data_IF_331773218089
#
_entry.id   IF_331773218089
#
_cell.length_a   1.000
_cell.length_b   1.000
_cell.length_c   1.000
_cell.angle_alpha   90.00
_cell.angle_beta   90.00
_cell.angle_gamma   90.00
#
_symmetry.space_group_name_H-M   'P 1'
#
loop_
_entity.id
_entity.type
_entity.pdbx_description
1 polymer ?
#
# COMPACT_ATOMS: atom_id res chain seq x y z
N UNK A 1 16.90 -30.80 16.73
CA UNK A 1 16.14 -29.21 16.35
C UNK A 1 15.36 -29.11 17.75
N UNK A 2 15.42 -27.30 18.19
CA UNK A 2 15.07 -26.98 19.60
C UNK A 2 13.48 -27.44 20.09
N UNK A 3 12.94 -28.12 18.86
CA UNK A 3 11.46 -28.15 19.11
C UNK A 3 10.42 -26.92 19.78
N UNK A 4 10.81 -26.14 19.38
CA UNK A 4 10.01 -24.49 19.29
C UNK A 4 9.63 -24.25 18.48
N UNK A 5 8.09 -23.65 18.31
CA UNK A 5 7.57 -23.08 17.49
C UNK A 5 7.33 -21.63 17.28
N UNK A 6 7.59 -21.04 16.45
CA UNK A 6 8.10 -19.54 16.13
C UNK A 6 7.04 -19.01 15.01
N UNK A 7 6.36 -17.64 15.60
CA UNK A 7 5.19 -17.30 14.59
C UNK A 7 6.07 -15.32 14.67
N UNK A 8 5.88 -15.45 13.05
CA UNK A 8 6.14 -13.85 12.77
C UNK A 8 5.55 -13.27 12.13
N UNK A 9 4.77 -11.52 12.54
CA UNK A 9 4.20 -10.60 12.26
C UNK A 9 4.49 -9.64 11.34
N UNK A 10 4.34 -9.19 10.10
CA UNK A 10 4.96 -7.91 9.81
C UNK A 10 4.32 -7.89 8.12
N UNK A 11 4.79 -6.72 7.69
CA UNK A 11 4.61 -6.20 6.12
C UNK A 11 5.46 -6.85 5.00
N UNK A 12 5.00 -7.79 4.21
CA UNK A 12 5.72 -8.28 3.26
C UNK A 12 6.58 -7.35 1.73
N UNK A 13 6.37 -6.62 2.00
CA UNK A 13 6.88 -5.41 1.14
C UNK A 13 7.16 -3.75 1.24
N UNK A 14 8.09 -3.65 0.38
CA UNK A 14 8.02 -1.94 0.75
C UNK A 14 7.11 -1.44 -0.38
N UNK A 15 6.94 -0.40 -0.14
CA UNK A 15 5.91 0.76 -1.56
C UNK A 15 6.16 -0.17 -2.79
N UNK A 16 7.20 -0.29 -3.51
CA UNK A 16 7.56 -0.30 -4.68
C UNK A 16 7.13 -1.94 -4.94
N UNK A 17 6.33 -3.02 -3.94
CA UNK A 17 5.83 -4.02 -4.27
C UNK A 17 7.34 -5.00 -3.99
N UNK A 18 8.80 -5.00 -3.48
CA UNK A 18 9.64 -5.47 -3.23
C UNK A 18 9.25 -6.54 -2.24
N UNK A 19 9.84 -7.30 -1.92
CA UNK A 19 10.15 -7.88 -0.71
C UNK A 19 11.66 -7.61 0.69
N UNK A 20 10.78 -6.95 1.30
CA UNK A 20 11.88 -6.65 2.77
C UNK A 20 12.79 -7.48 2.49
N UNK A 21 14.20 -7.35 2.54
CA UNK A 21 14.92 -8.56 2.56
C UNK A 21 15.15 -9.70 4.09
N UNK A 22 14.59 -9.09 5.29
CA UNK A 22 14.49 -9.56 6.87
C UNK A 22 12.72 -11.00 6.09
N UNK A 23 11.93 -9.98 5.80
CA UNK A 23 10.73 -10.66 5.01
C UNK A 23 10.59 -11.84 4.50
N UNK A 24 11.76 -11.71 3.24
CA UNK A 24 12.06 -12.22 2.12
C UNK A 24 12.44 -13.50 2.64
N UNK A 25 14.08 -13.67 3.60
CA UNK A 25 14.43 -15.10 4.38
C UNK A 25 13.44 -15.72 5.19
N UNK A 26 12.15 -14.89 5.68
CA UNK A 26 11.01 -15.42 6.48
C UNK A 26 10.60 -16.17 5.98
N UNK A 27 9.83 -15.94 4.76
CA UNK A 27 9.19 -16.22 3.80
C UNK A 27 9.86 -17.50 3.12
N UNK A 28 11.04 -17.67 2.76
CA UNK A 28 11.77 -18.90 2.19
C UNK A 28 11.81 -19.84 3.37
N UNK A 29 12.10 -19.59 4.78
CA UNK A 29 12.25 -20.72 5.52
C UNK A 29 10.92 -21.03 6.13
N UNK A 30 9.86 -20.30 6.31
CA UNK A 30 8.64 -20.77 6.87
C UNK A 30 7.76 -21.93 6.25
N UNK A 31 7.56 -22.87 7.29
CA UNK A 31 7.06 -24.51 7.27
C UNK A 31 5.36 -23.81 6.69
N UNK A 32 5.16 -22.33 7.15
CA UNK A 32 3.52 -21.88 6.60
C UNK A 32 3.65 -20.58 6.55
N UNK A 33 2.75 -19.81 5.26
CA UNK A 33 2.83 -18.03 5.37
C UNK A 33 1.26 -18.20 5.42
N UNK A 34 0.94 -17.32 6.20
CA UNK A 34 -0.83 -17.09 5.91
C UNK A 34 -0.75 -15.30 6.16
N UNK A 35 -1.77 -15.13 5.02
CA UNK A 35 -2.22 -13.66 5.07
C UNK A 35 -3.48 -13.53 6.11
N UNK A 36 -3.25 -12.08 6.86
CA UNK A 36 -4.01 -11.97 7.80
C UNK A 36 -5.66 -11.91 7.00
N UNK A 37 -6.08 -12.27 7.77
CA UNK A 37 -7.65 -12.23 7.56
C UNK A 37 -8.73 -11.55 7.92
N UNK A 38 -7.91 -10.35 8.48
CA UNK A 38 -8.58 -8.83 8.94
C UNK A 38 -8.22 -8.51 7.54
N UNK A 39 -9.24 -7.78 6.07
CA UNK A 39 -8.24 -7.39 4.90
C UNK A 39 -8.76 -5.51 5.13
N UNK A 40 -7.75 -4.99 5.03
CA UNK A 40 -7.71 -3.36 4.24
C UNK A 40 -8.17 -3.34 3.09
N UNK A 41 -8.88 -2.18 2.77
CA UNK A 41 -9.79 -2.04 1.65
C UNK A 41 -9.10 -1.20 0.76
N UNK A 42 -8.74 -1.21 -0.46
CA UNK A 42 -8.53 0.07 -1.32
C UNK A 42 -10.40 1.14 -1.01
N UNK A 43 -9.41 1.97 -1.47
CA UNK A 43 -10.84 3.12 -1.86
C UNK A 43 -11.98 2.80 -2.95
N UNK A 44 -11.10 1.63 -3.29
CA UNK A 44 -12.44 1.22 -4.41
C UNK A 44 -13.26 0.22 -4.34
N UNK A 45 -12.83 -0.34 -2.71
CA UNK A 45 -14.02 -1.66 -2.21
C UNK A 45 -13.07 -2.82 -2.40
N UNK A 46 -12.06 -3.12 -3.12
CA UNK A 46 -11.22 -4.41 -3.29
C UNK A 46 -10.38 -4.53 -2.27
N UNK A 47 -10.16 -5.63 -1.90
CA UNK A 47 -8.58 -6.17 -1.11
C UNK A 47 -7.64 -5.26 -1.29
N UNK A 48 -7.02 -4.88 -0.20
CA UNK A 48 -5.51 -4.06 -0.57
C UNK A 48 -4.77 -4.81 -0.28
N UNK A 49 -3.78 -4.52 -0.82
CA UNK A 49 -2.64 -5.74 -1.39
C UNK A 49 -1.57 -5.12 -0.95
N UNK A 50 -1.62 -4.32 -1.48
CA UNK A 50 0.01 -2.86 -1.43
C UNK A 50 0.08 -1.90 -0.92
N UNK A 51 0.63 -1.83 -0.43
CA UNK A 51 1.24 -0.58 0.53
C UNK A 51 1.79 1.03 -0.85
N UNK A 52 1.51 1.92 -0.71
CA UNK A 52 1.49 3.02 -1.22
C UNK A 52 2.55 4.22 -0.87
N UNK A 53 3.84 4.39 -1.33
CA UNK A 53 4.14 5.50 -0.51
C UNK A 53 3.39 7.23 -1.81
N UNK A 54 2.55 7.83 -0.63
CA UNK A 54 2.54 9.13 -0.91
C UNK A 54 3.43 10.49 -0.94
N UNK A 55 3.53 11.42 -1.85
CA UNK A 55 3.68 12.77 -1.67
C UNK A 55 2.60 13.97 -1.83
N UNK A 56 2.27 14.62 -0.81
CA UNK A 56 0.67 15.28 -1.53
C UNK A 56 -0.32 14.16 -1.91
N UNK A 57 -0.36 13.52 -1.29
CA UNK A 57 -1.80 12.56 -1.98
C UNK A 57 -1.16 11.38 -3.62
N UNK A 58 -0.24 12.06 -4.01
CA UNK A 58 0.15 11.19 -5.30
C UNK A 58 1.08 9.99 -4.84
N UNK A 59 1.39 9.29 -5.61
CA UNK A 59 2.07 7.69 -5.25
C UNK A 59 3.93 8.05 -6.23
N UNK A 60 4.34 7.73 -5.00
CA UNK A 60 6.15 7.62 -5.34
C UNK A 60 6.90 6.40 -5.59
N UNK A 61 7.66 6.39 -6.49
CA UNK A 61 7.64 4.99 -6.92
C UNK A 61 9.39 4.76 -6.24
N UNK A 62 10.39 6.10 -5.98
CA UNK A 62 11.54 6.33 -6.08
C UNK A 62 11.88 6.63 -4.20
N UNK A 63 12.87 6.99 -4.03
CA UNK A 63 13.36 7.27 -2.85
C UNK A 63 13.69 6.37 -1.58
N UNK A 64 14.59 6.46 -0.59
CA UNK A 64 14.78 5.46 0.21
C UNK A 64 13.80 4.47 0.94
N UNK A 65 14.01 3.16 1.16
CA UNK A 65 12.97 2.08 1.32
C UNK A 65 12.20 2.76 2.71
N UNK A 66 12.75 2.89 3.61
CA UNK A 66 12.64 3.36 4.94
C UNK A 66 12.21 4.67 5.18
N UNK A 67 11.14 5.39 5.43
CA UNK A 67 11.36 6.74 6.06
C UNK A 67 10.15 6.28 7.09
N UNK A 68 10.81 7.06 8.20
CA UNK A 68 9.56 7.29 9.40
C UNK A 68 8.72 8.41 9.21
N UNK A 69 7.47 8.33 9.13
CA UNK A 69 6.68 9.70 8.73
C UNK A 69 6.59 10.35 9.89
N UNK A 70 6.76 11.58 10.04
CA UNK A 70 6.03 12.73 11.53
C UNK A 70 4.19 12.23 11.00
N UNK A 71 3.51 12.80 12.12
CA UNK A 71 2.34 12.81 11.83
C UNK A 71 1.70 13.81 11.96
N UNK A 72 2.20 15.01 11.27
CA UNK A 72 2.03 16.21 10.95
C UNK A 72 1.99 16.86 9.64
N UNK A 73 0.29 16.43 9.19
CA UNK A 73 0.05 16.53 7.78
C UNK A 73 0.23 18.12 7.09
N UNK A 74 1.75 18.43 6.42
CA UNK A 74 1.91 19.04 5.57
C UNK A 74 1.62 18.70 4.30
N UNK A 75 1.65 19.72 3.28
CA UNK A 75 1.49 19.27 2.00
C UNK A 75 2.57 18.31 1.21
N UNK A 76 3.72 18.36 1.86
CA UNK A 76 4.85 17.90 0.91
C UNK A 76 5.48 16.86 2.15
N UNK A 77 4.28 16.32 2.67
CA UNK A 77 4.35 14.96 3.77
C UNK A 77 4.85 13.50 3.09
N UNK A 78 5.44 12.82 3.53
CA UNK A 78 5.27 11.56 2.81
C UNK A 78 3.89 11.05 3.68
N UNK A 79 3.26 10.28 3.02
CA UNK A 79 1.95 9.37 3.77
C UNK A 79 2.02 8.14 3.03
N UNK A 80 1.56 7.25 3.52
CA UNK A 80 0.79 5.93 2.98
C UNK A 80 -0.34 5.28 2.79
N UNK A 81 -0.44 5.22 1.77
CA UNK A 81 -1.82 4.18 1.52
C UNK A 81 -2.11 2.81 0.77
N UNK A 82 -2.85 1.98 1.13
CA UNK A 82 -3.11 0.77 0.83
C UNK A 82 -4.49 0.98 -0.04
N UNK A 83 -3.23 0.31 -1.30
CA UNK A 83 -4.69 0.09 -2.54
C UNK A 83 -4.64 -1.31 -3.27
N UNK A 84 -5.13 -1.93 -3.93
CA UNK A 84 -5.50 -3.62 -5.16
C UNK A 84 -4.33 -2.99 -5.70
N UNK A 85 -3.73 -3.85 -5.97
CA UNK A 85 -3.22 -4.72 -7.27
C UNK A 85 -3.24 -3.27 -8.12
N UNK A 86 -4.32 -3.41 -9.03
CA UNK A 86 -5.32 -2.53 -10.04
C UNK A 86 -4.25 -1.10 -9.91
N UNK A 87 -4.94 -0.62 -8.99
CA UNK A 87 -4.89 1.19 -8.48
C UNK A 87 -3.23 1.22 -8.09
N UNK A 88 -2.40 0.08 -7.30
CA UNK A 88 -1.22 0.23 -7.09
C UNK A 88 -0.05 0.41 -8.66
N UNK A 89 -0.27 -0.49 -9.21
CA UNK A 89 -0.30 -0.16 -10.25
C UNK A 89 -0.90 0.72 -11.74
N UNK A 90 -1.03 1.34 -11.78
CA UNK A 90 -1.85 2.37 -12.30
C UNK A 90 -1.31 4.04 -11.24
N UNK A 91 -0.85 3.62 -10.55
CA UNK A 91 -0.72 5.14 -9.15
C UNK A 91 -1.56 5.69 -9.27
N UNK A 92 -2.90 4.99 -8.58
CA UNK A 92 -4.10 5.86 -8.68
C UNK A 92 -4.78 5.95 -7.00
N UNK A 93 -4.04 6.69 -6.54
CA UNK A 93 -4.46 7.06 -4.96
C UNK A 93 -5.96 7.47 -4.75
N UNK A 94 -6.80 7.40 -3.81
CA UNK A 94 -7.50 8.14 -3.51
C UNK A 94 -7.64 9.45 -3.99
N UNK A 95 -7.07 10.11 -3.75
CA UNK A 95 -6.99 11.85 -4.21
C UNK A 95 -6.79 12.10 -5.45
N UNK A 96 -5.91 11.48 -6.01
CA UNK A 96 -6.01 11.37 -7.35
C UNK A 96 -7.15 10.95 -8.06
N UNK A 97 -7.77 10.01 -8.06
CA UNK A 97 -9.07 9.56 -8.21
C UNK A 97 -10.00 10.13 -8.10
N UNK A 98 -9.98 11.36 -6.84
CA UNK A 98 -11.43 12.22 -6.48
C UNK A 98 -10.88 13.64 -7.40
N UNK A 99 -9.62 13.91 -8.14
CA UNK A 99 -9.52 15.36 -8.98
C UNK A 99 -9.83 14.46 -9.93
N UNK A 100 -9.77 13.37 -10.31
CA UNK A 100 -9.71 13.21 -11.75
C UNK A 100 -11.57 13.39 -12.21
N UNK A 101 -12.44 12.77 -11.28
CA UNK A 101 -13.24 12.80 -11.22
C UNK A 101 -14.29 14.80 -11.19
N UNK A 102 -13.66 15.27 -10.94
CA UNK A 102 -13.92 16.86 -10.66
C UNK A 102 -13.22 17.29 -11.87
N UNK A 103 -12.60 16.86 -12.74
CA UNK A 103 -12.28 17.30 -14.33
C UNK A 103 -13.62 17.38 -15.18
N UNK A 104 -13.32 18.77 -15.52
CA UNK A 104 -14.12 19.06 -16.54
C UNK A 104 -14.30 17.77 -17.78
N UNK A 105 -13.03 17.23 -18.55
CA UNK A 105 -13.09 15.99 -19.21
C UNK A 105 -14.04 14.99 -19.07
N UNK A 106 -14.44 14.87 -17.70
CA UNK A 106 -14.61 13.58 -17.36
C UNK A 106 -16.27 13.46 -17.80
N UNK A 107 -17.18 12.87 -18.83
CA UNK A 107 -18.45 13.30 -18.87
C UNK A 107 -19.01 13.07 -17.58
N UNK A 108 -20.27 14.03 -17.23
CA UNK A 108 -20.93 14.15 -15.88
C UNK A 108 -21.80 12.49 -15.28
N UNK A 109 -21.78 12.13 -14.70
CA UNK A 109 -22.67 10.96 -13.91
C UNK A 109 -23.71 11.44 -13.81
N UNK A 110 -24.75 12.10 -14.43
CA UNK A 110 -26.13 12.53 -13.56
C UNK A 110 -26.32 11.07 -12.55
N UNK A 111 -26.19 11.67 -10.83
CA UNK A 111 -27.02 10.95 -10.03
C UNK A 111 -28.24 10.86 -10.27
N UNK A 112 -29.22 9.76 -10.66
CA UNK A 112 -30.55 9.93 -10.66
C UNK A 112 -31.27 9.57 -9.47
#
# INVERSE_FOLDING_TARGET
DLDVDVYAFGITTDFRSKLFPGSQRLVELADRVEVLQVEALCWCGARATHNARTVGGVMVVEGAQVVVGDVAQSPDEIGYEVLCRRHHRRRMTSATARAAALSPDVLPVTAT
#
